data_IF_917998610726
#
_entry.id   IF_917998610726
#
_cell.length_a   1.000
_cell.length_b   1.000
_cell.length_c   1.000
_cell.angle_alpha   90.00
_cell.angle_beta   90.00
_cell.angle_gamma   90.00
#
_symmetry.space_group_name_H-M   'P 1'
#
loop_
_entity.id
_entity.type
_entity.pdbx_description
1 polymer ?
#
# COMPACT_ATOMS: atom_id res chain seq x y z
N UNK A 1 8.29 6.02 3.10
CA UNK A 1 7.99 4.60 3.89
C UNK A 1 9.19 3.82 4.83
N UNK A 2 10.61 3.81 4.29
CA UNK A 2 11.29 3.41 5.90
C UNK A 2 10.97 4.48 7.22
N UNK A 3 11.10 5.02 7.18
CA UNK A 3 10.83 5.90 8.76
C UNK A 3 9.48 5.88 9.15
N UNK A 4 7.95 5.19 8.47
CA UNK A 4 6.89 5.04 8.89
C UNK A 4 7.24 3.63 9.53
N UNK A 5 7.60 2.48 8.80
CA UNK A 5 8.14 1.66 8.98
C UNK A 5 8.88 1.40 10.31
N UNK A 6 9.93 1.69 10.44
CA UNK A 6 10.97 1.91 11.65
C UNK A 6 10.04 2.87 12.60
N UNK A 7 9.08 3.75 12.59
CA UNK A 7 8.34 3.55 13.63
C UNK A 7 7.51 3.00 14.24
N UNK A 8 6.99 2.02 13.38
CA UNK A 8 5.75 1.07 13.97
C UNK A 8 6.33 -0.06 14.66
N UNK A 9 7.56 -0.07 14.89
CA UNK A 9 8.24 -1.79 15.85
C UNK A 9 8.36 -2.32 15.01
N UNK A 10 8.54 -3.73 15.73
CA UNK A 10 8.69 -4.88 14.68
C UNK A 10 7.20 -5.81 14.95
N UNK A 11 6.24 -5.29 15.28
CA UNK A 11 4.55 -5.94 14.92
C UNK A 11 4.53 -6.02 13.30
N UNK A 12 4.53 -7.23 12.89
CA UNK A 12 3.87 -7.19 10.86
C UNK A 12 2.80 -6.38 10.76
N UNK A 13 1.76 -6.64 12.20
CA UNK A 13 0.17 -5.49 11.53
C UNK A 13 0.22 -4.60 11.93
N UNK A 14 1.53 -3.39 12.85
CA UNK A 14 1.93 -2.61 12.77
C UNK A 14 2.46 -1.90 11.58
N UNK A 15 3.56 -2.92 11.02
CA UNK A 15 4.52 -2.35 9.76
C UNK A 15 3.35 -2.28 8.54
N UNK A 16 2.35 -3.31 8.58
CA UNK A 16 1.30 -3.18 7.50
C UNK A 16 0.42 -2.16 7.70
N UNK A 17 -0.05 -1.72 8.68
CA UNK A 17 -0.84 -0.65 9.20
C UNK A 17 -0.09 0.65 8.43
N UNK A 18 1.64 0.67 8.87
CA UNK A 18 2.04 1.83 8.43
C UNK A 18 2.37 2.04 7.15
N UNK A 19 2.23 0.93 6.55
CA UNK A 19 2.48 0.53 4.96
C UNK A 19 1.22 1.84 4.31
N UNK A 20 0.24 1.11 4.79
CA UNK A 20 -1.09 1.34 4.38
C UNK A 20 -1.19 3.26 4.77
N UNK A 21 -0.90 3.41 5.97
CA UNK A 21 -1.43 5.03 6.13
C UNK A 21 -0.20 5.63 4.89
N UNK A 22 0.68 5.22 5.06
CA UNK A 22 2.09 5.90 4.54
C UNK A 22 1.34 6.51 2.64
N UNK A 23 0.93 5.55 2.51
CA UNK A 23 0.36 5.89 1.02
C UNK A 23 -0.75 6.30 0.57
N UNK A 24 -1.69 5.57 1.73
CA UNK A 24 -3.34 6.29 1.41
C UNK A 24 -3.69 6.79 2.48
N UNK A 25 -3.10 7.23 3.55
CA UNK A 25 -3.76 8.03 4.85
C UNK A 25 -3.29 9.33 3.92
N UNK A 26 -4.43 10.66 4.79
CA UNK A 26 -4.21 11.76 4.64
C UNK A 26 -3.54 13.38 5.09
N UNK A 27 -2.64 12.30 5.92
CA UNK A 27 -1.62 12.65 6.82
C UNK A 27 -0.91 13.72 6.19
N UNK A 28 0.26 14.29 6.89
CA UNK A 28 1.38 15.17 6.47
C UNK A 28 1.92 14.98 4.89
N UNK A 29 2.19 13.98 4.59
CA UNK A 29 2.71 13.20 3.28
C UNK A 29 2.15 13.31 2.38
N UNK A 30 0.53 13.55 2.55
CA UNK A 30 -0.52 13.76 0.85
C UNK A 30 0.23 14.70 -0.15
N UNK A 31 0.40 14.65 -1.08
CA UNK A 31 0.87 15.40 -1.90
C UNK A 31 0.13 14.88 -3.20
N UNK A 32 -0.74 15.60 -3.92
CA UNK A 32 -1.40 15.54 -5.08
C UNK A 32 -0.42 15.75 -5.90
N UNK A 33 0.06 16.75 -6.43
CA UNK A 33 1.40 16.81 -7.29
C UNK A 33 1.99 15.42 -7.31
N UNK A 34 3.00 15.09 -6.44
CA UNK A 34 4.03 13.98 -6.45
C UNK A 34 2.82 12.94 -7.03
N UNK A 35 1.24 12.95 -5.99
CA UNK A 35 0.63 11.76 -6.92
C UNK A 35 0.33 12.00 -8.58
N UNK A 36 -0.25 13.01 -9.12
CA UNK A 36 -0.20 13.07 -10.74
C UNK A 36 1.43 12.94 -10.97
N UNK A 37 2.39 13.43 -10.98
CA UNK A 37 3.49 13.27 -11.91
C UNK A 37 3.93 11.42 -11.73
N UNK A 38 3.31 10.67 -10.56
CA UNK A 38 3.63 9.48 -10.19
C UNK A 38 3.15 8.58 -11.61
N UNK A 39 1.24 9.09 -11.65
CA UNK A 39 0.75 8.38 -12.67
C UNK A 39 1.02 9.01 -14.32
N UNK A 40 1.67 10.08 -14.26
CA UNK A 40 2.25 10.69 -15.86
C UNK A 40 3.16 9.60 -16.01
N UNK A 41 4.51 9.41 -14.77
CA UNK A 41 5.41 8.54 -15.25
C UNK A 41 4.64 6.88 -15.71
N UNK A 42 3.62 6.14 -14.76
CA UNK A 42 3.18 5.18 -14.99
C UNK A 42 2.63 5.41 -16.51
N UNK A 43 1.98 6.34 -16.95
CA UNK A 43 1.49 6.63 -18.24
C UNK A 43 2.83 6.20 -19.54
N UNK A 44 3.58 7.20 -19.30
CA UNK A 44 5.08 7.16 -19.94
C UNK A 44 5.25 5.55 -20.27
N UNK A 45 5.30 4.81 -18.78
CA UNK A 45 6.31 3.44 -18.81
C UNK A 45 5.80 2.35 -19.68
N UNK A 46 4.35 2.40 -19.78
CA UNK A 46 3.46 1.92 -21.11
C UNK A 46 4.00 1.96 -22.16
N UNK A 47 4.79 2.85 -22.74
CA UNK A 47 5.20 3.08 -23.96
C UNK A 47 6.81 3.35 -24.48
N UNK A 48 7.20 3.77 -23.05
CA UNK A 48 8.78 4.36 -22.96
C UNK A 48 9.91 3.66 -22.37
N UNK A 49 10.62 2.33 -22.81
CA UNK A 49 10.94 1.30 -22.30
C UNK A 49 12.11 1.62 -21.49
N UNK A 50 12.49 3.23 -21.59
CA UNK A 50 13.61 3.32 -20.75
C UNK A 50 13.04 4.54 -19.35
N UNK A 51 11.83 4.15 -19.07
CA UNK A 51 10.88 4.30 -18.53
C UNK A 51 10.52 3.43 -17.66
N UNK A 52 9.83 2.17 -18.34
CA UNK A 52 9.38 1.68 -17.81
C UNK A 52 10.77 0.52 -16.72
N UNK A 53 11.27 0.60 -17.22
CA UNK A 53 12.70 -0.33 -16.44
C UNK A 53 12.57 0.31 -14.94
N UNK A 54 12.92 1.55 -14.71
CA UNK A 54 13.06 2.21 -13.17
C UNK A 54 11.52 1.85 -12.79
N UNK A 55 10.66 2.47 -13.58
CA UNK A 55 9.35 2.46 -12.88
C UNK A 55 8.43 0.68 -12.43
N UNK A 56 9.16 -0.04 -13.33
CA UNK A 56 8.92 -1.41 -12.73
C UNK A 56 10.12 -1.82 -11.62
N UNK A 57 11.64 -1.53 -11.66
CA UNK A 57 12.17 -1.50 -10.45
C UNK A 57 11.25 -0.84 -8.97
N UNK A 58 10.78 0.35 -8.75
CA UNK A 58 9.92 1.28 -7.70
C UNK A 58 8.79 0.21 -7.85
N UNK A 59 8.01 -0.42 -8.23
CA UNK A 59 6.86 -1.49 -8.36
C UNK A 59 7.40 -2.65 -7.23
N UNK A 60 8.39 -3.95 -8.07
CA UNK A 60 8.80 -4.39 -7.71
C UNK A 60 9.72 -4.34 -5.88
N UNK A 61 10.14 -3.18 -5.81
CA UNK A 61 10.43 -3.35 -4.33
C UNK A 61 9.54 -3.22 -3.25
N UNK A 62 8.32 -1.92 -3.36
CA UNK A 62 7.12 -1.82 -2.96
C UNK A 62 6.31 -3.43 -2.65
N UNK A 63 6.06 -4.36 -4.06
CA UNK A 63 5.88 -5.81 -4.07
C UNK A 63 6.41 -6.48 -2.72
N UNK A 64 7.83 -6.16 -3.20
CA UNK A 64 8.79 -7.36 -2.07
C UNK A 64 8.46 -6.90 -0.73
N UNK A 65 9.04 -5.57 -0.53
CA UNK A 65 8.41 -4.93 0.60
C UNK A 65 7.35 -4.99 1.59
N UNK A 66 6.36 -5.49 0.86
CA UNK A 66 4.96 -5.60 1.08
C UNK A 66 4.81 -7.48 1.38
N UNK A 67 5.60 -7.95 0.72
CA UNK A 67 6.10 -9.70 0.85
C UNK A 67 6.75 -10.14 2.33
N UNK A 68 8.03 -9.25 2.40
CA UNK A 68 8.59 -9.43 3.57
C UNK A 68 7.57 -9.09 5.20
N UNK A 69 6.74 -8.03 4.74
CA UNK A 69 6.05 -7.45 5.98
C UNK A 69 4.67 -8.94 5.94
N UNK A 70 4.15 -10.01 5.36
CA UNK A 70 3.42 -10.83 5.24
C UNK A 70 4.37 -11.81 5.51
N UNK A 71 5.13 -12.20 5.12
CA UNK A 71 6.02 -13.46 5.32
C UNK A 71 6.29 -13.26 7.17
N UNK A 72 7.32 -12.22 7.40
CA UNK A 72 7.12 -12.30 9.40
C UNK A 72 6.01 -11.77 9.74
N UNK A 73 4.35 -11.65 8.92
CA UNK A 73 3.56 -12.21 9.77
C UNK A 73 2.80 -13.72 9.84
N UNK A 74 3.41 -14.06 8.61
CA UNK A 74 3.09 -15.74 8.78
C UNK A 74 3.85 -16.14 9.29
N UNK A 75 5.39 -16.38 9.50
CA UNK A 75 6.17 -16.96 11.03
C UNK A 75 5.95 -16.67 12.39
N UNK A 76 5.21 -15.47 12.72
CA UNK A 76 4.66 -15.11 13.78
C UNK A 76 3.24 -15.49 13.96
N UNK A 77 2.80 -16.37 13.30
CA UNK A 77 1.23 -17.04 13.31
C UNK A 77 -0.37 -15.67 13.63
N UNK A 78 0.22 -14.44 12.98
CA UNK A 78 -0.53 -13.52 12.97
C UNK A 78 -1.26 -13.48 11.37
N UNK A 79 -0.48 -14.10 10.34
CA UNK A 79 -1.48 -14.10 9.54
C UNK A 79 -1.34 -15.53 8.75
N UNK A 80 -2.45 -15.87 7.38
CA UNK A 80 -2.62 -16.69 6.89
C UNK A 80 -3.18 -17.05 5.74
N UNK A 81 -2.55 -16.14 4.77
CA UNK A 81 -2.67 -16.15 3.61
C UNK A 81 -2.88 -17.31 2.50
N UNK A 82 -3.55 -17.60 1.47
CA UNK A 82 -3.38 -18.92 0.89
C UNK A 82 -2.10 -19.00 0.01
N UNK A 83 -1.71 -17.51 -0.47
CA UNK A 83 -0.59 -17.51 -1.08
C UNK A 83 0.06 -15.71 -0.71
N UNK A 84 1.40 -16.01 -0.08
CA UNK A 84 1.66 -14.82 0.33
C UNK A 84 1.60 -13.16 -0.69
N UNK A 85 2.71 -14.00 -1.41
CA UNK A 85 2.90 -13.45 -3.00
C UNK A 85 1.72 -12.61 -3.61
N UNK A 86 0.83 -13.63 -3.77
CA UNK A 86 -0.61 -13.17 -4.38
C UNK A 86 -1.14 -12.08 -3.50
N UNK A 87 -1.39 -12.26 -2.35
CA UNK A 87 -1.66 -10.75 -1.09
C UNK A 87 -1.10 -9.97 -1.11
N UNK A 88 0.21 -9.82 -1.46
CA UNK A 88 1.17 -8.81 -1.58
C UNK A 88 1.10 -7.89 -2.88
N UNK A 89 0.74 -8.49 -3.86
CA UNK A 89 0.20 -8.29 -5.10
C UNK A 89 -1.05 -7.35 -5.19
N UNK A 90 -1.95 -8.05 -4.32
CA UNK A 90 -3.90 -7.70 -4.42
C UNK A 90 -3.32 -6.21 -3.58
N UNK A 91 -2.64 -5.95 -2.42
CA UNK A 91 -2.44 -5.07 -1.53
C UNK A 91 -1.86 -3.97 -2.43
N UNK A 92 -0.99 -4.17 -3.60
CA UNK A 92 0.22 -3.13 -4.22
C UNK A 92 -1.11 -2.86 -5.38
N UNK A 93 -1.71 -3.36 -5.67
CA UNK A 93 -2.97 -2.94 -6.80
C UNK A 93 -3.85 -2.05 -6.28
N UNK A 94 -4.02 -2.48 -5.14
CA UNK A 94 -5.61 -1.74 -4.39
C UNK A 94 -4.69 0.05 -4.06
N UNK A 95 -3.67 0.13 -3.49
CA UNK A 95 -3.02 0.90 -3.68
C UNK A 95 -2.62 1.68 -4.77
N UNK A 96 -2.53 1.15 -6.03
CA UNK A 96 -2.16 2.08 -7.45
C UNK A 96 -3.95 1.97 -7.55
N UNK A 97 -4.54 1.14 -7.17
CA UNK A 97 -6.20 1.75 -7.73
C UNK A 97 -6.43 2.96 -6.76
N UNK A 98 -6.55 3.32 -5.96
CA UNK A 98 -6.65 4.69 -5.38
C UNK A 98 -5.45 5.37 -5.77
N UNK A 99 -4.41 5.28 -5.95
CA UNK A 99 -3.79 6.10 -6.57
C UNK A 99 -4.18 6.90 -8.43
N UNK A 100 -5.01 5.99 -8.61
CA UNK A 100 -5.12 5.90 -10.11
C UNK A 100 -6.86 7.42 -9.65
N UNK A 101 -7.87 6.58 -8.64
CA UNK A 101 -8.90 7.25 -8.85
C UNK A 101 -8.94 8.82 -8.31
N UNK A 102 -7.89 8.91 -6.99
CA UNK A 102 -7.43 10.36 -7.12
C UNK A 102 -7.24 10.97 -7.72
N UNK A 103 -6.71 10.47 -8.73
CA UNK A 103 -5.56 11.57 -9.71
C UNK A 103 -6.87 11.92 -10.85
N UNK A 104 -7.27 11.08 -11.01
CA UNK A 104 -8.52 10.76 -12.17
C UNK A 104 -10.20 11.19 -12.06
N UNK A 105 -10.42 11.02 -10.83
CA UNK A 105 -11.81 10.72 -10.22
C UNK A 105 -12.48 10.94 -8.84
N UNK A 106 -11.43 12.17 -8.08
CA UNK A 106 -11.31 12.27 -6.55
C UNK A 106 -12.30 12.51 -5.89
N UNK A 107 -13.92 12.57 -6.62
CA UNK A 107 -14.76 12.70 -5.76
C UNK A 107 -15.44 11.55 -5.56
N UNK A 108 -14.73 10.23 -6.24
CA UNK A 108 -15.43 8.64 -6.25
C UNK A 108 -15.14 8.16 -5.00
N UNK A 109 -13.97 9.10 -4.03
CA UNK A 109 -13.70 8.45 -2.82
C UNK A 109 -13.65 9.53 -1.61
N UNK A 110 -14.92 8.61 -1.01
CA UNK A 110 -15.03 9.16 0.74
C UNK A 110 -13.62 9.89 1.27
N UNK A 111 -13.78 10.87 1.50
CA UNK A 111 -12.91 11.10 2.00
C UNK A 111 -12.13 10.46 3.47
N UNK A 112 -10.95 10.22 4.15
CA UNK A 112 -10.49 9.16 5.12
C UNK A 112 -10.96 7.84 4.94
N UNK A 113 -11.46 7.53 3.39
CA UNK A 113 -12.02 5.77 3.53
C UNK A 113 -10.93 5.22 2.86
N UNK A 114 -10.04 5.43 2.30
CA UNK A 114 -8.86 4.51 1.61
C UNK A 114 -8.06 3.51 2.03
N UNK A 115 -7.23 4.41 3.46
CA UNK A 115 -6.54 3.65 4.18
C UNK A 115 -7.77 2.36 4.86
N UNK A 116 -8.52 3.06 5.53
CA UNK A 116 -9.41 2.03 6.38
C UNK A 116 -9.86 0.90 5.34
N UNK A 117 -10.66 1.07 4.31
CA UNK A 117 -11.30 0.12 3.30
C UNK A 117 -10.18 -0.95 3.00
N UNK A 118 -8.91 -0.36 2.78
CA UNK A 118 -7.59 -1.36 2.69
C UNK A 118 -7.29 -1.98 3.65
N UNK A 119 -7.25 -1.76 4.87
CA UNK A 119 -7.15 -2.61 5.28
C UNK A 119 -7.97 -3.68 5.97
N UNK A 120 -9.21 -3.36 5.85
CA UNK A 120 -10.77 -3.82 5.99
C UNK A 120 -10.35 -5.12 5.16
N UNK A 121 -9.78 -4.96 3.37
CA UNK A 121 -9.58 -6.21 2.45
C UNK A 121 -8.35 -6.38 2.98
N UNK A 122 -7.40 -6.15 3.48
CA UNK A 122 -6.04 -6.77 3.97
C UNK A 122 -6.17 -8.08 5.10
N UNK A 123 -6.94 -7.56 6.09
CA UNK A 123 -7.42 -8.63 7.05
C UNK A 123 -8.20 -9.56 6.47
N UNK A 124 -9.15 -9.34 5.51
CA UNK A 124 -9.89 -10.19 4.40
C UNK A 124 -8.69 -11.16 3.78
N UNK A 125 -7.84 -10.70 3.21
CA UNK A 125 -6.85 -11.20 1.95
C UNK A 125 -5.48 -12.16 3.13
N UNK A 126 -5.70 -11.32 4.03
CA UNK A 126 -4.76 -12.01 5.00
C UNK A 126 -5.24 -13.28 6.23
N UNK A 127 -6.69 -13.47 6.09
CA UNK A 127 -6.92 -14.18 7.08
C UNK A 127 -6.73 -13.52 8.75
N UNK A 128 -6.38 -12.31 8.82
CA UNK A 128 -6.33 -11.50 10.09
C UNK A 128 -7.42 -11.81 11.28
N UNK A 129 -7.32 -12.62 12.32
CA UNK A 129 -8.18 -12.49 13.23
C UNK A 129 -8.09 -10.62 14.05
N UNK A 130 -7.33 -9.93 13.85
CA UNK A 130 -6.88 -8.68 14.74
C UNK A 130 -7.14 -7.59 13.86
N UNK A 131 -7.65 -6.77 14.63
CA UNK A 131 -7.62 -4.97 13.31
C UNK A 131 -6.36 -4.48 13.66
N UNK A 132 -6.30 -3.75 12.48
CA UNK A 132 -4.94 -3.15 11.55
C UNK A 132 -5.33 -2.01 12.96
N UNK A 133 -3.85 -1.20 13.27
CA UNK A 133 -3.97 -0.06 13.85
C UNK A 133 -3.32 1.06 13.40
N UNK A 134 -4.16 1.30 12.50
CA UNK A 134 -4.51 2.83 11.24
C UNK A 134 -4.93 3.91 12.04
N UNK A 135 -4.00 5.23 11.88
CA UNK A 135 -4.33 6.60 12.13
C UNK A 135 -5.50 6.89 11.99
N UNK A 136 -6.47 7.65 12.89
CA UNK A 136 -7.48 8.00 12.21
C UNK A 136 -7.01 9.02 11.52
N UNK A 137 -8.15 9.30 10.82
CA UNK A 137 -8.34 10.78 9.90
C UNK A 137 -8.32 12.03 10.58
N UNK A 138 -7.61 13.07 10.84
CA UNK A 138 -8.60 14.39 11.39
C UNK A 138 -8.99 15.38 10.63
#
# INVERSE_FOLDING_TARGET
IDAALAGAGPSPSAQLAAFIDAHLGLGAHADPEALACWLAIGSEAARRPAVAAPYREVLAALQARLRTIIDAGVEAGAFAPDDPGAAATALLAVVQGYFTLAATAPTLIPRGTAAASTAAMARGVLRMQDELPLRTPE
#
